data_IF_174013938633
#
_entry.id   IF_174013938633
#
_cell.length_a   1.000
_cell.length_b   1.000
_cell.length_c   1.000
_cell.angle_alpha   90.00
_cell.angle_beta   90.00
_cell.angle_gamma   90.00
#
_symmetry.space_group_name_H-M   'P 1'
#
loop_
_entity.id
_entity.type
_entity.pdbx_description
1 polymer ?
#
# COMPACT_ATOMS: atom_id res chain seq x y z
N UNK A 1 34.33 -8.57 -10.36
CA UNK A 1 33.12 -9.35 -11.73
C UNK A 1 32.09 -7.99 -11.89
N UNK A 2 31.56 -8.08 -12.94
CA UNK A 2 30.70 -7.41 -13.36
C UNK A 2 29.34 -7.44 -12.56
N UNK A 3 28.65 -6.53 -12.20
CA UNK A 3 27.52 -6.83 -11.49
C UNK A 3 26.57 -6.81 -12.07
N UNK A 4 25.55 -7.60 -11.58
CA UNK A 4 24.46 -8.36 -12.51
C UNK A 4 23.68 -7.53 -13.02
N UNK A 5 23.15 -6.54 -11.65
CA UNK A 5 22.17 -5.44 -11.89
C UNK A 5 22.87 -4.09 -11.52
N UNK A 6 22.45 -2.74 -12.27
CA UNK A 6 22.85 -1.67 -11.25
C UNK A 6 22.43 -1.34 -10.49
N UNK A 7 21.02 -1.72 -10.34
CA UNK A 7 19.77 -1.99 -8.74
C UNK A 7 19.48 -3.58 -8.37
N UNK A 8 19.45 -3.43 -7.49
CA UNK A 8 18.79 -4.49 -6.47
C UNK A 8 17.84 -3.95 -5.62
N UNK A 9 16.37 -3.80 -5.77
CA UNK A 9 15.33 -3.45 -5.08
C UNK A 9 14.71 -5.05 -3.99
N UNK A 10 14.82 -4.74 -2.82
CA UNK A 10 15.00 -5.74 -1.66
C UNK A 10 13.57 -5.69 -1.34
N UNK A 11 12.33 -6.35 -1.27
CA UNK A 11 10.99 -6.15 -1.17
C UNK A 11 9.93 -6.08 -2.56
N UNK A 12 8.90 -7.35 -2.57
CA UNK A 12 8.39 -7.14 -3.39
C UNK A 12 6.52 -7.00 -3.52
N UNK A 13 6.49 -6.28 -2.30
CA UNK A 13 5.29 -5.55 -1.95
C UNK A 13 5.47 -3.92 -3.18
N UNK A 14 4.14 -3.69 -3.07
CA UNK A 14 3.73 -2.64 -3.65
C UNK A 14 4.79 -1.55 -4.03
N UNK A 15 5.09 -0.99 -2.77
CA UNK A 15 6.68 0.48 -2.67
C UNK A 15 7.95 -0.32 -3.73
N UNK A 16 8.32 -2.34 -3.47
CA UNK A 16 9.43 -2.27 -3.80
C UNK A 16 9.03 -2.53 -5.75
N UNK A 17 7.88 -3.01 -5.79
CA UNK A 17 7.49 -3.02 -7.38
C UNK A 17 7.47 -1.84 -8.16
N UNK A 18 6.59 -0.66 -7.40
CA UNK A 18 6.36 0.11 -8.01
C UNK A 18 7.70 1.39 -8.12
N UNK A 19 9.18 1.18 -6.82
CA UNK A 19 10.17 1.71 -6.95
C UNK A 19 10.66 0.99 -8.44
N UNK A 20 11.19 -0.50 -8.53
CA UNK A 20 11.72 -0.90 -9.12
C UNK A 20 11.08 -0.64 -11.00
N UNK A 21 10.07 -0.50 -11.20
CA UNK A 21 9.36 -0.14 -12.40
C UNK A 21 9.84 1.51 -12.88
N UNK A 22 9.52 2.39 -11.77
CA UNK A 22 10.55 3.64 -12.04
C UNK A 22 11.81 3.28 -12.28
N UNK A 23 12.59 2.80 -11.65
CA UNK A 23 13.77 3.02 -11.76
C UNK A 23 14.11 2.16 -13.24
N UNK A 24 13.44 1.01 -13.80
CA UNK A 24 13.91 0.52 -14.64
C UNK A 24 13.67 1.26 -16.28
N UNK A 25 12.32 1.63 -15.64
CA UNK A 25 11.78 2.71 -16.85
C UNK A 25 12.52 4.12 -16.84
N UNK A 26 13.89 3.95 -15.92
CA UNK A 26 14.91 5.61 -16.24
C UNK A 26 15.66 4.44 -16.92
N UNK A 27 15.94 3.45 -17.37
CA UNK A 27 17.01 2.78 -18.09
C UNK A 27 18.06 1.80 -17.32
N UNK A 28 17.57 1.70 -16.09
CA UNK A 28 18.63 1.00 -15.07
C UNK A 28 18.14 -0.60 -15.36
N UNK A 29 18.99 -1.10 -14.95
CA UNK A 29 19.22 -3.09 -14.69
C UNK A 29 18.78 -3.16 -13.73
N UNK A 30 17.56 -3.47 -13.70
CA UNK A 30 17.06 -3.81 -11.95
C UNK A 30 16.61 -4.98 -11.45
N UNK A 31 16.88 -5.61 -10.35
CA UNK A 31 16.05 -7.19 -9.82
C UNK A 31 15.68 -6.64 -8.92
N UNK A 32 14.36 -7.19 -8.62
CA UNK A 32 14.56 -7.11 -7.13
C UNK A 32 14.07 -8.77 -6.23
N UNK A 33 14.68 -8.18 -5.35
CA UNK A 33 14.37 -9.86 -4.32
C UNK A 33 13.30 -9.86 -3.59
N UNK A 34 12.98 -10.60 -3.61
CA UNK A 34 11.45 -10.91 -2.84
C UNK A 34 11.42 -12.11 -1.85
N UNK A 35 11.31 -11.98 -0.49
CA UNK A 35 11.03 -13.38 0.09
C UNK A 35 9.47 -14.11 -0.29
N UNK A 36 8.76 -13.44 -0.21
CA UNK A 36 7.23 -13.79 -0.85
C UNK A 36 6.81 -13.89 -2.11
N UNK A 37 5.97 -14.08 -2.67
CA UNK A 37 5.18 -14.19 -4.03
C UNK A 37 4.49 -12.59 -3.37
N UNK A 38 4.11 -11.92 -4.59
CA UNK A 38 3.54 -10.46 -4.84
C UNK A 38 1.92 -10.94 -3.73
N UNK A 39 1.92 -11.78 -4.02
CA UNK A 39 0.13 -12.04 -3.63
C UNK A 39 0.38 -12.39 -2.36
N UNK A 40 1.33 -12.54 -1.78
CA UNK A 40 1.59 -13.09 -0.34
C UNK A 40 2.22 -12.01 0.62
N UNK A 41 2.36 -10.78 0.11
CA UNK A 41 2.72 -9.56 0.28
C UNK A 41 1.59 -8.82 1.55
N UNK A 42 1.94 -8.23 2.22
CA UNK A 42 1.26 -7.25 3.20
C UNK A 42 0.36 -6.52 2.05
N UNK A 43 0.85 -5.88 0.71
CA UNK A 43 0.15 -5.39 -0.49
C UNK A 43 -0.79 -6.24 -0.81
N UNK A 44 -0.85 -7.26 -0.89
CA UNK A 44 -2.03 -7.78 -1.24
C UNK A 44 -3.18 -8.11 -0.13
N UNK A 45 -3.05 -7.81 1.06
CA UNK A 45 -4.23 -7.57 1.94
C UNK A 45 -4.80 -6.18 2.28
N UNK A 46 -4.30 -5.43 1.38
CA UNK A 46 -4.71 -3.95 1.37
C UNK A 46 -6.30 -3.43 1.00
N UNK A 47 -6.94 -3.23 1.82
CA UNK A 47 -8.18 -2.58 0.90
C UNK A 47 -8.43 -1.59 -0.56
N UNK A 48 -7.01 -1.00 -0.07
CA UNK A 48 -6.49 -0.37 -1.16
C UNK A 48 -7.82 0.94 -1.87
N UNK A 49 -7.79 1.68 -0.76
CA UNK A 49 -8.65 3.34 -1.09
C UNK A 49 -7.51 3.91 -1.27
N UNK A 50 -7.57 4.81 -2.51
CA UNK A 50 -6.81 6.27 -1.99
C UNK A 50 -7.30 6.99 -1.37
N UNK A 51 -6.53 7.18 -0.22
CA UNK A 51 -6.66 7.91 0.75
C UNK A 51 -5.33 7.98 1.68
N UNK A 52 -5.09 9.43 2.05
CA UNK A 52 -3.24 9.76 2.90
C UNK A 52 -4.22 8.79 4.36
N UNK A 53 -3.93 7.93 4.73
CA UNK A 53 -4.64 7.46 6.25
C UNK A 53 -3.63 7.15 7.16
N UNK A 54 -3.24 8.18 7.98
CA UNK A 54 -2.34 7.50 9.42
C UNK A 54 -0.98 7.61 8.93
N UNK A 55 -0.40 8.41 8.16
CA UNK A 55 0.42 8.59 7.36
C UNK A 55 1.64 9.65 7.64
N UNK A 56 3.11 9.52 7.63
CA UNK A 56 3.75 10.40 8.30
C UNK A 56 5.24 11.06 7.18
N UNK A 57 5.71 11.71 7.07
CA UNK A 57 5.78 12.83 7.79
C UNK A 57 5.01 13.90 6.44
N UNK A 58 4.02 14.61 7.33
CA UNK A 58 2.74 15.61 6.90
C UNK A 58 2.88 15.95 5.59
N UNK A 59 3.95 17.15 5.64
CA UNK A 59 4.59 17.71 4.77
C UNK A 59 4.95 17.21 3.56
N UNK A 60 5.09 16.17 3.79
CA UNK A 60 5.62 15.16 2.08
C UNK A 60 4.39 14.54 1.74
N UNK A 61 3.61 14.16 3.15
CA UNK A 61 2.41 12.86 2.32
C UNK A 61 1.62 13.49 1.14
N UNK A 62 1.15 14.95 1.44
CA UNK A 62 0.16 15.61 0.33
C UNK A 62 1.27 15.06 -1.25
N UNK A 63 2.04 15.90 -1.58
CA UNK A 63 2.92 15.74 -2.54
C UNK A 63 2.98 14.21 -3.31
N UNK A 64 3.57 13.25 -2.18
CA UNK A 64 3.53 12.08 -2.81
C UNK A 64 2.13 11.66 -3.01
N UNK A 65 1.06 11.83 -2.30
CA UNK A 65 -0.51 11.57 -2.50
C UNK A 65 -1.04 11.33 -4.06
N UNK A 66 -0.58 12.60 -3.98
CA UNK A 66 -0.98 13.52 -5.51
C UNK A 66 -0.53 12.90 -6.39
N UNK A 67 0.84 12.67 -6.78
CA UNK A 67 1.71 11.90 -7.60
C UNK A 67 1.06 10.76 -8.22
N UNK A 68 0.83 10.37 -6.82
CA UNK A 68 0.81 8.59 -6.92
C UNK A 68 -1.06 9.11 -7.49
N UNK A 69 -1.87 9.94 -7.11
CA UNK A 69 -3.00 9.77 -7.77
C UNK A 69 -2.89 9.86 -8.90
N UNK A 70 -2.47 11.11 -9.49
CA UNK A 70 -2.22 11.39 -11.20
C UNK A 70 -2.32 9.97 -11.64
N UNK A 71 -1.15 9.08 -11.44
CA UNK A 71 -0.93 7.61 -12.23
C UNK A 71 -1.71 7.04 -11.61
N UNK A 72 -2.64 6.62 -10.92
CA UNK A 72 -3.76 5.91 -10.80
C UNK A 72 -4.99 6.66 -11.51
N UNK A 73 -5.15 7.23 -11.89
CA UNK A 73 -5.99 8.17 -12.81
C UNK A 73 -6.25 7.53 -14.26
N UNK A 74 -4.92 7.84 -14.71
CA UNK A 74 -4.10 7.20 -15.93
C UNK A 74 -4.72 5.82 -16.08
N UNK A 75 -4.13 4.83 -15.16
CA UNK A 75 -4.66 3.72 -14.56
C UNK A 75 -5.67 3.23 -15.04
N UNK A 76 -6.67 3.94 -14.15
CA UNK A 76 -8.24 3.81 -14.39
C UNK A 76 -8.50 3.59 -16.02
N UNK A 77 -7.96 4.07 -16.82
CA UNK A 77 -8.67 4.07 -18.09
C UNK A 77 -8.68 2.26 -18.57
N UNK A 78 -7.40 1.22 -18.04
CA UNK A 78 -7.32 0.64 -18.68
C UNK A 78 -7.78 -0.78 -17.06
N UNK A 79 -9.02 -0.58 -16.67
CA UNK A 79 -9.11 -1.32 -15.24
C UNK A 79 -9.45 -2.68 -15.07
N UNK A 80 -9.18 -3.66 -15.70
CA UNK A 80 -8.66 -4.89 -16.48
C UNK A 80 -7.59 -5.24 -16.28
N UNK A 81 -6.61 -4.40 -16.29
CA UNK A 81 -5.06 -4.93 -16.71
C UNK A 81 -4.56 -4.21 -15.99
N UNK A 82 -4.59 -3.11 -15.24
CA UNK A 82 -4.16 -2.31 -14.04
C UNK A 82 -4.72 -2.78 -12.45
N UNK A 83 -6.09 -3.19 -12.40
CA UNK A 83 -6.76 -3.08 -11.42
C UNK A 83 -6.96 -1.81 -10.92
N UNK A 84 -6.93 -0.89 -10.99
CA UNK A 84 -7.45 0.85 -11.22
C UNK A 84 -8.67 0.60 -11.44
N UNK A 85 -9.23 1.43 -10.30
CA UNK A 85 -11.01 1.88 -10.90
C UNK A 85 -11.35 3.08 -10.46
N UNK A 86 -11.87 4.20 -10.72
CA UNK A 86 -12.38 5.42 -10.13
C UNK A 86 -13.97 5.10 -9.52
N UNK A 87 -13.63 4.88 -8.34
CA UNK A 87 -15.27 4.40 -7.70
C UNK A 87 -15.91 5.66 -6.23
N UNK A 88 -16.76 5.75 -6.89
CA UNK A 88 -17.48 7.18 -6.25
C UNK A 88 -17.66 6.31 -4.31
N UNK A 89 -17.83 7.49 -3.78
CA UNK A 89 -17.99 6.89 -2.46
C UNK A 89 -18.07 7.91 -1.42
N UNK A 90 -18.05 7.69 -0.24
CA UNK A 90 -18.93 8.59 1.14
C UNK A 90 -17.75 7.75 2.03
N UNK A 91 -16.64 9.25 2.32
CA UNK A 91 -16.48 9.15 3.77
C UNK A 91 -16.65 9.68 4.68
N UNK A 92 -17.50 9.09 5.69
CA UNK A 92 -18.56 9.47 6.78
C UNK A 92 -17.71 10.52 7.56
N UNK A 93 -18.28 11.59 8.03
CA UNK A 93 -17.81 12.67 9.13
C UNK A 93 -16.83 13.38 8.34
N UNK A 94 -16.31 12.98 7.44
CA UNK A 94 -15.24 13.57 7.11
C UNK A 94 -15.32 14.99 6.42
N UNK A 95 -14.54 16.32 6.65
CA UNK A 95 -14.98 17.66 6.25
C UNK A 95 -13.29 18.18 5.67
N UNK A 96 -13.44 19.14 4.35
CA UNK A 96 -12.16 19.65 4.08
C UNK A 96 -11.02 20.16 4.74
N UNK A 97 -12.06 20.86 5.88
CA UNK A 97 -11.56 21.75 6.82
C UNK A 97 -10.70 20.85 8.14
N UNK A 98 -11.05 19.70 8.26
CA UNK A 98 -10.16 18.95 8.66
C UNK A 98 -8.92 17.86 8.07
N UNK A 99 -8.95 17.70 6.47
CA UNK A 99 -8.08 17.35 6.01
C UNK A 99 -7.09 18.33 5.55
N UNK A 100 -5.69 17.72 5.07
CA UNK A 100 -4.86 18.98 4.61
C UNK A 100 -4.70 19.45 2.86
N UNK A 101 -3.88 20.17 2.63
CA UNK A 101 -4.11 20.73 1.82
C UNK A 101 -4.32 20.38 0.34
N UNK A 102 -4.00 18.92 0.75
CA UNK A 102 -3.81 18.12 -1.16
C UNK A 102 -5.78 17.70 -1.18
N UNK A 103 -6.04 18.13 -0.04
CA UNK A 103 -7.58 17.89 -0.26
C UNK A 103 -8.15 18.77 -1.33
N UNK A 104 -7.71 19.91 -1.63
CA UNK A 104 -8.05 20.84 -2.25
C UNK A 104 -7.72 20.78 -4.16
N UNK A 105 -7.05 19.45 -4.34
CA UNK A 105 -7.17 19.10 -5.62
C UNK A 105 -7.99 17.70 -5.82
N UNK A 106 -8.49 17.46 -5.16
CA UNK A 106 -9.93 16.25 -5.40
C UNK A 106 -10.45 16.97 -6.17
N UNK A 107 -10.47 16.33 -7.14
CA UNK A 107 -11.74 16.46 -8.52
C UNK A 107 -12.82 16.20 -8.30
N UNK A 108 -14.16 17.16 -8.12
CA UNK A 108 -15.54 16.84 -8.21
C UNK A 108 -15.64 16.46 -6.69
N UNK A 109 -15.09 16.52 -5.46
CA UNK A 109 -15.52 16.02 -3.97
C UNK A 109 -16.48 17.69 -3.33
N UNK A 110 -17.36 16.79 -3.06
CA UNK A 110 -18.63 17.63 -2.41
C UNK A 110 -18.76 17.14 -0.64
N UNK A 111 -19.10 18.31 -0.11
CA UNK A 111 -19.34 18.26 1.70
C UNK A 111 -20.67 17.61 1.37
N UNK A 112 -21.17 17.18 1.91
CA UNK A 112 -22.71 16.46 2.49
C UNK A 112 -22.94 16.31 3.68
N UNK A 113 -24.58 16.04 3.94
CA UNK A 113 -24.82 16.27 5.65
C UNK A 113 -24.04 15.25 6.49
N UNK A 114 -23.56 13.73 5.62
CA UNK A 114 -22.85 12.79 6.09
C UNK A 114 -21.67 12.89 6.14
N UNK A 115 -20.79 13.55 4.98
CA UNK A 115 -19.46 13.77 5.42
C UNK A 115 -18.46 14.01 3.59
N UNK A 116 -17.71 13.87 3.20
CA UNK A 116 -17.07 13.70 2.03
C UNK A 116 -17.18 12.79 1.32
N UNK A 117 -18.26 13.56 -0.18
CA UNK A 117 -18.53 12.47 -1.40
C UNK A 117 -17.35 12.73 -2.09
N UNK A 118 -16.88 11.54 -2.78
CA UNK A 118 -15.92 11.64 -4.31
C UNK A 118 -15.25 10.62 -4.90
N UNK A 119 -15.31 10.41 -6.57
CA UNK A 119 -14.80 9.45 -6.97
C UNK A 119 -13.32 9.25 -6.55
N UNK A 120 -12.47 8.45 -6.06
CA UNK A 120 -11.44 7.98 -5.67
C UNK A 120 -10.69 6.69 -6.42
N UNK A 121 -9.67 6.46 -6.58
CA UNK A 121 -9.02 5.08 -7.04
C UNK A 121 -9.01 4.26 -6.07
N UNK A 122 -9.67 3.03 -6.14
CA UNK A 122 -9.57 1.62 -5.66
C UNK A 122 -9.40 0.57 -6.25
N UNK A 123 -8.06 0.17 -5.78
CA UNK A 123 -7.58 -0.86 -6.79
C UNK A 123 -7.86 -2.44 -6.19
N UNK A 124 -7.40 -3.20 -7.43
CA UNK A 124 -7.51 -4.61 -6.51
C UNK A 124 -6.14 -5.11 -6.64
N UNK A 125 -5.95 -5.38 -5.40
CA UNK A 125 -4.54 -5.09 -5.43
C UNK A 125 -4.06 -6.67 -5.89
N UNK A 126 -4.50 -8.19 -5.85
CA UNK A 126 -3.64 -9.08 -6.73
C UNK A 126 -3.66 -8.88 -7.80
N UNK A 127 -4.62 -7.66 -8.56
CA UNK A 127 -4.65 -8.01 -10.20
C UNK A 127 -3.32 -6.87 -10.54
N UNK A 128 -3.14 -5.39 -9.41
CA UNK A 128 -2.26 -4.60 -9.49
C UNK A 128 -0.87 -5.18 -9.09
N UNK A 129 -0.39 -5.73 -8.57
CA UNK A 129 0.55 -6.57 -8.04
C UNK A 129 1.17 -7.24 -9.47
N UNK A 130 0.42 -8.01 -9.63
CA UNK A 130 0.53 -8.71 -11.09
C UNK A 130 0.81 -7.65 -12.29
N UNK A 131 0.22 -6.55 -12.23
CA UNK A 131 0.38 -5.90 -13.02
C UNK A 131 1.83 -4.89 -13.32
N UNK A 132 2.08 -4.44 -12.04
CA UNK A 132 3.50 -4.28 -11.92
C UNK A 132 4.47 -5.41 -12.26
N UNK A 133 4.72 -6.33 -11.75
CA UNK A 133 5.35 -7.64 -12.06
C UNK A 133 5.71 -7.22 -13.76
N UNK A 134 4.87 -7.56 -14.73
CA UNK A 134 4.12 -7.45 -15.94
C UNK A 134 5.17 -6.06 -16.60
N UNK A 135 4.87 -5.26 -16.19
CA UNK A 135 5.36 -3.65 -16.48
C UNK A 135 7.00 -3.39 -16.13
N UNK A 136 7.34 -4.02 -14.75
CA UNK A 136 8.89 -4.80 -14.83
C UNK A 136 9.29 -5.19 -15.71
N UNK A 137 8.86 -6.42 -15.83
CA UNK A 137 9.36 -7.32 -16.90
C UNK A 137 9.60 -6.87 -18.17
N UNK A 138 8.70 -5.95 -18.99
CA UNK A 138 8.57 -5.44 -19.78
C UNK A 138 9.75 -4.46 -20.38
N UNK A 139 9.74 -3.63 -19.45
CA UNK A 139 10.92 -2.38 -18.58
C UNK A 139 12.37 -3.39 -18.63
N UNK A 140 12.52 -4.59 -18.73
CA UNK A 140 13.50 -5.35 -18.50
C UNK A 140 14.37 -5.75 -17.37
N UNK A 141 13.34 -5.19 -16.50
CA UNK A 141 13.84 -5.91 -14.69
C UNK A 141 12.94 -7.65 -14.79
N UNK A 142 13.80 -8.12 -13.61
CA UNK A 142 13.05 -9.12 -13.05
C UNK A 142 12.40 -9.41 -11.54
N UNK A 143 11.71 -10.31 -11.03
CA UNK A 143 11.32 -10.71 -9.65
C UNK A 143 12.15 -12.00 -9.45
N UNK A 144 13.08 -12.18 -8.10
CA UNK A 144 13.55 -13.31 -8.24
C UNK A 144 12.95 -13.69 -6.58
N UNK A 145 12.68 -14.84 -6.48
CA UNK A 145 12.29 -15.62 -5.18
C UNK A 145 13.90 -15.41 -3.83
N UNK A 146 14.21 -14.61 -3.23
CA UNK A 146 15.25 -14.33 -2.60
C UNK A 146 14.56 -13.92 -1.20
N UNK A 147 15.12 -14.30 0.03
CA UNK A 147 15.20 -13.88 1.53
C UNK A 147 16.59 -13.69 1.53
N UNK A 148 16.57 -12.50 2.31
CA UNK A 148 18.02 -11.68 2.62
C UNK A 148 18.03 -11.80 4.02
N UNK A 149 18.84 -12.09 4.60
CA UNK A 149 19.25 -11.67 6.21
C UNK A 149 20.29 -10.29 5.99
N UNK A 150 20.35 -9.78 5.62
CA UNK A 150 21.44 -8.57 5.49
C UNK A 150 21.43 -8.41 3.50
N UNK A 151 21.92 -6.64 3.80
CA UNK A 151 22.42 -6.22 2.37
C UNK A 151 23.59 -6.78 1.89
N UNK A 152 24.47 -7.22 2.87
CA UNK A 152 25.63 -7.56 2.31
C UNK A 152 25.53 -8.10 0.83
N UNK A 153 24.91 -9.56 0.51
CA UNK A 153 25.18 -10.03 -0.50
C UNK A 153 24.15 -9.27 -1.60
N UNK A 154 23.54 -8.55 -1.42
CA UNK A 154 22.88 -7.54 -2.37
C UNK A 154 24.10 -6.70 -3.13
N UNK A 155 24.87 -6.28 -1.91
CA UNK A 155 25.86 -5.61 -2.83
C UNK A 155 27.21 -5.87 -3.21
N UNK A 156 27.13 -7.49 -2.87
CA UNK A 156 28.07 -8.20 -4.12
C UNK A 156 27.79 -8.17 -5.32
N UNK A 157 26.09 -7.93 -5.41
CA UNK A 157 25.88 -8.18 -7.16
C UNK A 157 25.53 -6.88 -7.85
N UNK A 158 25.07 -5.73 -6.91
CA UNK A 158 24.66 -4.65 -7.42
C UNK A 158 25.86 -3.27 -6.90
N UNK A 159 26.08 -2.24 -6.92
CA UNK A 159 26.40 -1.46 -6.17
C UNK A 159 25.35 -0.58 -6.10
N UNK A 160 23.85 -0.58 -6.17
CA UNK A 160 22.95 -0.03 -5.38
C UNK A 160 22.09 -0.86 -4.99
N UNK A 161 21.52 -0.78 -3.46
CA UNK A 161 20.48 -1.48 -2.53
C UNK A 161 19.09 -0.49 -2.74
N UNK A 162 18.16 -0.76 -2.79
CA UNK A 162 16.85 -0.34 -2.50
C UNK A 162 16.22 -1.65 -1.22
N UNK A 163 16.22 -0.31 -0.28
CA UNK A 163 15.16 -1.39 0.68
C UNK A 163 13.61 -0.93 0.71
N UNK A 164 13.16 -1.75 0.43
CA UNK A 164 11.73 -2.24 0.36
C UNK A 164 10.72 -2.79 1.25
N UNK A 165 11.77 -3.65 2.06
CA UNK A 165 11.48 -4.19 3.12
C UNK A 165 10.32 -4.35 4.02
N UNK A 166 9.78 -3.49 4.19
CA UNK A 166 8.34 -2.77 5.38
C UNK A 166 8.94 -3.49 6.69
N UNK A 167 8.06 -3.92 6.95
CA UNK A 167 8.20 -4.73 8.17
C UNK A 167 9.62 -5.67 8.64
N UNK A 168 9.88 -6.06 7.36
CA UNK A 168 11.59 -6.53 7.50
C UNK A 168 13.03 -5.39 8.08
N UNK A 169 12.30 -4.08 7.78
CA UNK A 169 13.70 -3.09 7.96
C UNK A 169 13.77 -2.85 9.58
N UNK A 170 12.85 -3.51 10.26
CA UNK A 170 13.30 -3.95 11.72
C UNK A 170 14.68 -4.96 11.74
N UNK A 171 14.79 -5.74 11.43
CA UNK A 171 15.58 -6.03 11.59
C UNK A 171 16.61 -6.13 10.44
N UNK A 172 16.79 -5.82 9.54
CA UNK A 172 17.73 -5.62 8.66
C UNK A 172 18.24 -4.79 8.58
N UNK A 173 17.62 -3.58 8.88
CA UNK A 173 18.24 -2.30 9.13
C UNK A 173 18.12 -1.57 10.94
N UNK A 174 17.93 -2.56 11.96
CA UNK A 174 17.75 -2.69 13.27
C UNK A 174 17.09 -1.40 13.29
N UNK A 175 16.02 -1.02 12.78
CA UNK A 175 14.95 0.59 12.24
C UNK A 175 13.88 0.29 14.61
N UNK A 176 14.35 0.77 15.21
CA UNK A 176 13.38 0.51 16.12
C UNK A 176 12.29 1.35 16.22
N UNK A 177 12.03 2.08 15.14
CA UNK A 177 10.88 2.66 15.08
C UNK A 177 9.77 1.82 14.24
N UNK A 178 9.84 0.84 13.96
CA UNK A 178 9.13 -0.02 12.60
C UNK A 178 8.23 -1.09 13.95
N UNK A 179 7.18 -0.80 13.66
CA UNK A 179 6.13 -1.43 14.67
C UNK A 179 5.00 -2.31 13.38
N UNK A 180 4.39 -3.27 13.96
CA UNK A 180 3.89 -4.18 13.21
C UNK A 180 1.89 -3.33 13.76
N UNK A 181 1.26 -2.99 12.57
CA UNK A 181 -0.56 -2.64 13.25
C UNK A 181 -1.09 -3.91 12.37
N UNK A 182 -1.70 -4.55 13.20
CA UNK A 182 -2.73 -5.97 12.78
C UNK A 182 -4.18 -5.21 12.07
N UNK A 183 -4.03 -5.39 10.95
CA UNK A 183 -5.35 -5.03 10.32
C UNK A 183 -6.10 -6.56 10.18
N UNK A 184 -6.97 -6.42 10.09
CA UNK A 184 -8.33 -7.90 9.35
C UNK A 184 -9.94 -7.11 8.99
N UNK A 185 -9.54 -8.06 7.69
CA UNK A 185 -10.55 -7.75 6.84
C UNK A 185 -11.62 -8.96 6.20
N UNK A 186 -13.16 -8.56 6.22
CA UNK A 186 -13.46 -9.90 5.72
C UNK A 186 -13.86 -10.02 4.42
N UNK A 187 -13.67 -10.58 3.44
CA UNK A 187 -14.43 -10.93 2.14
C UNK A 187 -15.84 -11.18 2.02
N UNK A 188 -16.65 -10.81 1.26
CA UNK A 188 -17.87 -11.10 1.30
C UNK A 188 -18.90 -11.12 -0.44
N UNK A 189 -19.62 -12.21 -0.57
CA UNK A 189 -19.85 -11.83 -1.77
C UNK A 189 -20.92 -10.32 -1.72
N UNK A 190 -20.78 -9.82 -3.26
CA UNK A 190 -20.81 -8.52 -3.23
C UNK A 190 -22.53 -8.25 -3.33
N UNK A 191 -23.44 -7.57 -2.53
CA UNK A 191 -25.08 -7.61 -2.66
C UNK A 191 -25.61 -6.35 -2.93
N UNK A 192 -24.87 -5.87 -4.08
CA UNK A 192 -24.85 -4.66 -5.32
C UNK A 192 -24.77 -3.70 -4.84
N UNK A 193 -23.47 -3.43 -3.99
CA UNK A 193 -23.12 -2.24 -3.59
C UNK A 193 -22.18 -1.85 -4.78
N UNK A 194 -22.14 -0.63 -5.08
CA UNK A 194 -21.66 -0.01 -6.15
C UNK A 194 -20.50 0.94 -5.61
N UNK A 195 -20.62 2.00 -4.76
CA UNK A 195 -20.27 2.98 -4.07
C UNK A 195 -19.28 2.75 -2.78
N UNK A 196 -17.89 3.08 -2.26
CA UNK A 196 -17.50 2.51 -1.17
C UNK A 196 -17.60 3.74 -0.12
N UNK A 197 -17.19 3.24 1.40
CA UNK A 197 -17.88 3.92 2.06
C UNK A 197 -16.51 3.60 3.00
N UNK A 198 -16.57 5.14 3.41
CA UNK A 198 -15.02 4.63 5.03
C UNK A 198 -15.46 5.51 6.19
N UNK A 199 -15.26 5.02 7.42
CA UNK A 199 -15.63 6.27 8.64
C UNK A 199 -14.44 5.71 9.66
N UNK A 200 -13.73 6.70 10.22
CA UNK A 200 -12.59 6.58 11.11
C UNK A 200 -12.81 7.03 12.28
N UNK A 201 -12.97 6.56 13.52
CA UNK A 201 -12.55 7.30 14.48
C UNK A 201 -11.38 7.38 14.89
N UNK A 202 -10.17 8.75 14.88
CA UNK A 202 -9.11 8.52 15.51
C UNK A 202 -8.86 7.96 16.61
N UNK A 203 -9.73 8.14 17.87
CA UNK A 203 -9.86 7.07 19.20
C UNK A 203 -9.71 5.84 19.10
N UNK A 204 -10.31 5.40 18.22
CA UNK A 204 -10.35 3.91 18.07
C UNK A 204 -10.05 3.13 16.66
N UNK A 205 -9.29 1.32 17.85
CA UNK A 205 -8.84 0.37 16.60
C UNK A 205 -9.82 0.15 15.25
N UNK A 206 -11.01 0.40 15.58
CA UNK A 206 -12.44 0.13 14.90
C UNK A 206 -12.38 0.70 13.75
N UNK A 207 -12.05 0.70 12.30
CA UNK A 207 -12.61 1.43 11.51
C UNK A 207 -14.09 0.99 10.78
N UNK A 208 -14.52 1.30 10.06
CA UNK A 208 -15.88 1.05 8.88
C UNK A 208 -15.42 1.57 7.99
N UNK A 209 -15.80 0.06 7.33
CA UNK A 209 -15.10 0.28 5.28
C UNK A 209 -15.85 -1.11 4.44
N UNK A 210 -16.14 -0.53 3.79
CA UNK A 210 -16.53 -1.61 2.50
C UNK A 210 -16.05 -1.13 1.49
N UNK A 211 -15.40 -1.40 0.49
CA UNK A 211 -14.82 -1.34 -1.18
C UNK A 211 -15.41 -2.49 -1.48
N UNK A 212 -15.59 -1.40 -2.62
CA UNK A 212 -16.51 -3.11 -4.08
C UNK A 212 -15.47 -3.37 -5.08
N UNK A 213 -15.30 -4.55 -4.77
CA UNK A 213 -14.19 -5.12 -5.59
C UNK A 213 -14.60 -6.25 -6.95
N UNK A 214 -14.23 -6.04 -7.76
CA UNK A 214 -14.79 -7.45 -8.75
C UNK A 214 -15.08 -8.67 -8.69
N UNK A 215 -16.52 -9.03 -8.19
CA UNK A 215 -16.87 -10.00 -7.47
C UNK A 215 -17.08 -10.00 -5.94
N UNK A 216 -16.54 -9.37 -5.44
CA UNK A 216 -16.35 -9.44 -3.73
C UNK A 216 -16.57 -7.96 -3.30
N UNK A 217 -17.02 -8.01 -2.25
CA UNK A 217 -16.79 -6.97 -1.54
C UNK A 217 -16.25 -7.04 0.16
N UNK A 218 -15.09 -5.83 0.12
CA UNK A 218 -14.06 -6.07 0.85
C UNK A 218 -14.39 -5.21 2.13
N UNK A 219 -15.17 -5.63 3.48
CA UNK A 219 -15.13 -5.20 4.73
C UNK A 219 -14.32 -5.07 5.82
N UNK A 220 -13.90 -4.10 6.04
CA UNK A 220 -12.44 -3.56 7.47
C UNK A 220 -13.73 -2.40 8.28
N UNK A 221 -12.49 -2.63 9.40
CA UNK A 221 -11.19 -3.13 9.84
C UNK A 221 -11.04 -2.94 10.98
N UNK A 222 -9.98 -3.17 11.41
CA UNK A 222 -8.94 -3.04 12.81
C UNK A 222 -7.78 -2.31 12.22
N UNK A 223 -7.05 -1.93 13.44
CA UNK A 223 -5.86 -1.24 13.31
C UNK A 223 -5.38 -1.27 15.07
N UNK A 224 -4.55 -2.99 14.98
CA UNK A 224 -4.32 -3.33 16.50
C UNK A 224 -3.01 -3.12 16.47
N UNK A 225 -2.30 -2.38 17.29
CA UNK A 225 -0.97 -1.95 17.80
C UNK A 225 -0.52 -3.13 18.19
N UNK A 226 0.86 -3.57 18.23
CA UNK A 226 1.74 -4.40 18.64
C UNK A 226 1.00 -5.73 18.40
N UNK A 227 -0.19 -5.84 17.70
CA UNK A 227 -0.76 -7.54 17.43
C UNK A 227 0.06 -8.00 16.22
N UNK A 228 1.03 -8.60 16.40
CA UNK A 228 1.65 -9.74 15.20
C UNK A 228 1.34 -11.19 14.90
N UNK A 229 -0.10 -11.43 15.31
CA UNK A 229 -1.26 -12.61 15.05
C UNK A 229 -1.61 -12.83 13.84
N UNK A 230 -1.02 -13.41 13.11
CA UNK A 230 -1.28 -14.08 11.40
C UNK A 230 -2.36 -14.72 11.41
N UNK A 231 -3.44 -15.16 12.46
CA UNK A 231 -4.89 -15.72 12.12
C UNK A 231 -5.72 -14.91 12.16
N UNK A 232 -6.70 -15.09 11.45
CA UNK A 232 -8.13 -14.17 11.56
C UNK A 232 -8.87 -14.62 12.61
N UNK A 233 -9.22 -14.10 13.76
CA UNK A 233 -10.32 -13.89 14.67
C UNK A 233 -11.47 -13.64 14.10
N UNK A 234 -12.62 -14.90 14.70
CA UNK A 234 -13.61 -15.05 13.84
C UNK A 234 -14.43 -14.10 14.39
N UNK A 235 -14.39 -13.32 15.94
CA UNK A 235 -15.31 -12.36 16.48
C UNK A 235 -14.73 -11.21 16.11
N UNK A 236 -13.75 -10.49 15.96
CA UNK A 236 -13.49 -9.58 15.13
C UNK A 236 -13.86 -9.42 13.87
N UNK A 237 -14.28 -10.52 12.73
CA UNK A 237 -14.98 -11.21 11.50
C UNK A 237 -16.72 -10.67 11.61
N UNK A 238 -17.12 -10.96 12.77
CA UNK A 238 -18.16 -11.00 12.88
C UNK A 238 -18.70 -9.38 13.38
N UNK A 239 -17.84 -8.80 14.07
CA UNK A 239 -17.93 -7.16 14.48
C UNK A 239 -17.67 -6.49 13.13
N UNK A 240 -17.29 -6.73 12.56
CA UNK A 240 -16.48 -5.84 11.15
C UNK A 240 -17.90 -6.31 10.01
N UNK A 241 -18.58 -7.25 10.10
CA UNK A 241 -19.72 -6.94 9.01
C UNK A 241 -20.96 -6.27 9.66
N UNK A 242 -21.10 -6.79 11.17
CA UNK A 242 -21.97 -6.46 12.05
C UNK A 242 -22.22 -4.70 12.18
N UNK A 243 -20.84 -3.68 12.11
CA UNK A 243 -20.68 -2.53 11.96
C UNK A 243 -20.80 -2.11 10.21
N UNK A 244 -20.18 -3.02 9.38
CA UNK A 244 -20.67 -2.68 8.04
C UNK A 244 -22.33 -2.63 7.49
N UNK A 245 -23.11 -3.06 8.37
CA UNK A 245 -24.29 -3.79 8.40
C UNK A 245 -25.42 -2.93 8.60
N UNK A 246 -24.75 -1.89 9.94
CA UNK A 246 -25.39 -0.42 10.13
C UNK A 246 -25.61 0.65 8.90
N UNK A 247 -24.37 0.40 8.21
CA UNK A 247 -24.42 1.54 7.28
C UNK A 247 -25.19 0.93 5.81
N UNK A 248 -25.06 -0.70 5.73
CA UNK A 248 -25.61 -0.85 4.54
C UNK A 248 -26.51 -2.47 4.97
N UNK A 249 -27.32 -2.40 5.19
CA UNK A 249 -28.20 -3.56 6.20
C UNK A 249 -27.97 -4.53 5.15
N UNK A 250 -27.65 -4.75 3.81
CA UNK A 250 -27.76 -5.81 2.98
C UNK A 250 -26.42 -6.44 3.27
N UNK A 251 -25.46 -6.17 3.64
CA UNK A 251 -24.35 -6.44 4.10
C UNK A 251 -24.47 -7.80 5.28
N UNK A 252 -25.61 -7.38 6.20
CA UNK A 252 -25.41 -8.90 7.12
C UNK A 252 -25.95 -10.14 6.71
N UNK A 253 -26.52 -10.20 5.34
CA UNK A 253 -26.90 -11.58 5.06
C UNK A 253 -25.43 -11.79 4.00
N UNK A 254 -24.81 -11.31 3.40
CA UNK A 254 -23.68 -11.27 2.60
C UNK A 254 -22.87 -12.45 2.84
N UNK A 255 -23.23 -13.65 1.93
CA UNK A 255 -22.06 -14.62 2.23
C UNK A 255 -20.85 -14.60 2.20
N UNK A 256 -19.99 -14.97 3.33
CA UNK A 256 -18.83 -14.39 3.51
C UNK A 256 -17.89 -16.04 2.73
N UNK A 257 -16.73 -15.36 1.58
CA UNK A 257 -16.45 -15.55 1.27
C UNK A 257 -14.43 -16.28 1.61
N UNK A 258 -14.38 -14.94 2.93
CA UNK A 258 -13.12 -15.63 3.86
C UNK A 258 -12.59 -14.11 4.23
N UNK A 259 -11.23 -14.76 5.04
CA UNK A 259 -10.56 -13.78 5.80
C UNK A 259 -8.90 -13.34 5.30
N UNK A 260 -9.01 -12.04 5.98
CA UNK A 260 -7.66 -11.60 5.42
C UNK A 260 -6.83 -10.81 6.64
N UNK A 261 -6.11 -10.84 6.92
CA UNK A 261 -4.71 -10.08 7.81
C UNK A 261 -3.43 -9.67 7.07
N UNK A 262 -3.55 -8.60 7.87
CA UNK A 262 -2.35 -7.65 7.20
C UNK A 262 -1.48 -6.54 8.04
N UNK A 263 -0.20 -6.95 8.32
CA UNK A 263 0.42 -6.22 8.88
C UNK A 263 1.28 -5.31 8.66
N UNK A 264 0.22 -4.04 8.70
CA UNK A 264 1.38 -2.81 8.70
C UNK A 264 2.40 -2.32 8.63
N UNK A 265 3.34 -1.96 8.10
CA UNK A 265 4.58 -1.27 8.85
C UNK A 265 4.72 0.13 8.87
N UNK A 266 4.25 0.72 10.32
CA UNK A 266 4.45 1.98 10.65
C UNK A 266 5.33 1.91 11.25
N UNK A 267 6.24 3.35 10.97
CA UNK A 267 7.35 3.86 11.30
C UNK A 267 6.77 4.88 12.05
N UNK A 268 7.30 4.97 13.20
CA UNK A 268 7.69 6.22 14.57
C UNK A 268 8.61 7.30 13.50
N UNK A 269 8.12 8.63 13.34
CA UNK A 269 8.92 9.79 12.48
C UNK A 269 8.56 9.17 11.05
N UNK A 270 7.40 8.41 10.30
CA UNK A 270 6.85 8.43 9.62
C UNK A 270 7.55 7.44 8.07
N UNK A 271 7.56 7.41 6.78
CA UNK A 271 8.07 7.11 5.96
C UNK A 271 9.89 7.65 5.65
N UNK A 272 10.24 6.41 5.69
CA UNK A 272 11.94 6.88 5.42
C UNK A 272 12.21 6.54 4.01
N UNK A 273 12.89 8.14 3.37
CA UNK A 273 13.51 7.90 2.09
C UNK A 273 14.22 8.35 2.23
N UNK A 274 15.79 8.03 2.66
CA UNK A 274 17.42 8.63 2.74
C UNK A 274 18.31 7.74 2.10
N UNK A 275 19.02 7.95 1.52
CA UNK A 275 20.64 7.19 1.24
C UNK A 275 21.84 7.12 2.54
N UNK A 276 22.06 6.21 2.05
CA UNK A 276 23.44 6.23 3.06
C UNK A 276 24.24 4.59 2.78
N UNK A 277 25.90 4.41 3.23
CA UNK A 277 26.58 3.73 2.74
C UNK A 277 25.83 2.17 3.37
N UNK A 278 26.18 1.13 2.16
CA UNK A 278 26.05 -0.09 2.50
C UNK A 278 27.50 -0.80 3.10
N UNK A 279 27.86 -1.44 4.33
CA UNK A 279 28.86 -2.34 4.59
C UNK A 279 29.63 -2.77 3.67
N UNK A 280 30.90 -2.51 3.21
CA UNK A 280 31.77 -2.88 2.43
C UNK A 280 31.68 -2.00 1.06
N UNK A 281 30.85 -0.71 0.95
CA UNK A 281 31.02 -0.12 -0.22
C UNK A 281 29.68 -0.12 -0.98
N UNK A 282 29.27 0.72 -1.56
CA UNK A 282 28.13 1.07 -2.13
C UNK A 282 26.92 2.09 -1.84
N UNK A 283 25.78 1.72 -2.26
CA UNK A 283 24.93 2.81 -1.93
C UNK A 283 23.28 2.07 -1.69
N UNK A 284 22.83 2.31 -0.27
CA UNK A 284 21.69 2.06 0.22
C UNK A 284 20.85 3.09 0.22
N UNK A 285 19.56 2.77 -0.25
CA UNK A 285 18.75 3.74 -0.34
C UNK A 285 17.14 2.81 0.41
N UNK A 286 16.99 3.79 1.30
CA UNK A 286 16.06 2.99 1.67
C UNK A 286 14.47 4.06 1.63
N UNK A 287 13.57 2.81 1.63
CA UNK A 287 12.05 3.13 0.44
C UNK A 287 11.23 2.61 1.54
N UNK A 288 10.88 2.99 2.79
CA UNK A 288 9.59 2.00 3.55
C UNK A 288 9.34 2.61 5.08
N UNK A 289 8.28 2.45 5.87
CA UNK A 289 7.58 2.51 6.48
C UNK A 289 6.62 3.36 6.46
N UNK A 290 5.36 2.90 5.36
CA UNK A 290 4.42 3.56 5.23
C UNK A 290 2.91 3.33 5.60
N UNK A 291 2.84 2.42 6.63
CA UNK A 291 2.30 2.02 7.46
C UNK A 291 1.00 1.37 6.67
N UNK A 292 -0.39 2.45 7.27
CA UNK A 292 -1.50 1.89 5.92
C UNK A 292 -1.66 2.31 4.57
N UNK A 293 -0.95 3.26 4.57
CA UNK A 293 -1.16 4.03 3.09
C UNK A 293 0.20 4.10 2.26
N UNK A 294 0.47 2.40 1.81
CA UNK A 294 1.70 2.36 1.52
C UNK A 294 0.98 2.45 -0.34
N UNK A 295 0.08 2.36 -0.56
CA UNK A 295 -0.53 2.42 -1.82
C UNK A 295 -0.93 3.65 -2.20
N UNK A 296 -1.34 4.56 -1.39
CA UNK A 296 -1.59 5.87 -1.40
C UNK A 296 -0.55 7.00 -2.00
N UNK A 297 0.63 6.39 -1.71
CA UNK A 297 1.85 6.81 -1.62
C UNK A 297 3.10 6.24 -2.81
N UNK A 298 2.95 5.11 -3.25
CA UNK A 298 3.73 4.27 -3.81
C UNK A 298 4.19 4.99 -5.12
N UNK A 299 3.80 5.75 -5.97
CA UNK A 299 4.64 6.50 -6.77
C UNK A 299 4.85 7.44 -6.69
N UNK A 300 4.62 8.30 -5.30
CA UNK A 300 5.25 9.36 -5.29
C UNK A 300 6.27 9.43 -4.37
N UNK A 301 6.14 8.03 -3.79
CA UNK A 301 7.87 7.70 -2.91
C UNK A 301 8.31 7.14 -3.61
N UNK A 302 8.46 6.26 -5.00
CA UNK A 302 9.09 5.64 -5.79
C UNK A 302 10.46 6.87 -6.83
N UNK A 303 9.22 8.07 -6.97
CA UNK A 303 9.83 9.18 -7.30
C UNK A 303 10.56 9.65 -6.67
N UNK A 304 10.46 10.20 -5.49
CA UNK A 304 11.33 10.56 -4.65
C UNK A 304 12.02 9.92 -3.89
N UNK A 305 12.56 8.39 -4.21
CA UNK A 305 13.38 7.59 -4.06
C UNK A 305 14.54 7.73 -5.24
N UNK A 306 14.11 7.52 -6.13
CA UNK A 306 14.74 7.71 -7.70
C UNK A 306 15.95 8.30 -7.66
N UNK A 307 16.08 9.95 -7.47
CA UNK A 307 16.90 10.57 -7.67
C UNK A 307 18.49 10.35 -6.38
N UNK A 308 18.10 9.43 -5.34
CA UNK A 308 18.96 9.02 -4.41
C UNK A 308 19.42 7.52 -4.88
N UNK A 309 19.12 7.37 -6.32
CA UNK A 309 19.97 6.15 -7.11
C UNK A 309 21.18 6.52 -7.62
N UNK A 310 21.06 7.75 -8.21
CA UNK A 310 22.06 8.56 -9.62
C UNK A 310 21.05 8.35 -10.45
#
# INVERSE_FOLDING_TARGET
MAAEADVIVVGGGVIGLTTAVTLAERGLRVRVWSRDPAGATTSAVAGALWWPYRIEPAERVGAWSLETLAVYEELAAAPEETGVRLVPGLHGGERFAALGPWAAELKDAVEVAEGLRVALPLLDMPVHLAWLERRLVAAGGAVERRAVTGFAEAAERSPVVVNCTGLGARELVPDPGMRAVRGQLVLVENPGIEEWFTEADPASEATTYFFPQPGRLVLGGTARADDERPEPDEAVAREIVARCARVRPEIADARVLGHRVGLRPVREGGVRIEAGALPGGGLLVHNYGHGGAGVTVAWGCARAAAPLVG
#
